data_IF_849790059099
#
_entry.id   IF_849790059099
#
_cell.length_a   1.000
_cell.length_b   1.000
_cell.length_c   1.000
_cell.angle_alpha   90.00
_cell.angle_beta   90.00
_cell.angle_gamma   90.00
#
_symmetry.space_group_name_H-M   'P 1'
#
loop_
_entity.id
_entity.type
_entity.pdbx_description
1 polymer ?
#
# COMPACT_ATOMS: atom_id res chain seq x y z
N UNK A 1 -1.43 16.03 -8.90
CA UNK A 1 -2.73 15.41 -9.47
C UNK A 1 -3.22 15.72 -10.97
N UNK A 2 -3.00 17.18 -11.99
CA UNK A 2 -3.36 17.63 -12.71
C UNK A 2 -3.20 17.26 -14.26
N UNK A 3 -2.18 16.53 -14.49
CA UNK A 3 -1.54 14.98 -15.37
C UNK A 3 -2.67 14.28 -15.26
N UNK A 4 -2.95 13.27 -14.34
CA UNK A 4 -3.87 12.27 -14.32
C UNK A 4 -5.61 12.89 -14.64
N UNK A 5 -5.89 13.98 -13.77
CA UNK A 5 -6.96 14.66 -14.20
C UNK A 5 -7.31 14.90 -15.57
N UNK A 6 -6.19 15.59 -16.35
CA UNK A 6 -6.58 15.76 -17.98
C UNK A 6 -6.16 14.57 -19.06
N UNK A 7 -5.69 13.41 -18.09
CA UNK A 7 -5.41 12.46 -18.81
C UNK A 7 -7.44 12.02 -18.88
N UNK A 8 -7.64 12.06 -17.79
CA UNK A 8 -9.20 11.27 -17.81
C UNK A 8 -10.01 11.58 -18.83
N UNK A 9 -9.96 13.65 -18.33
CA UNK A 9 -10.67 14.11 -19.69
C UNK A 9 -10.58 14.35 -20.89
N UNK A 10 -9.87 13.81 -21.32
CA UNK A 10 -8.84 13.82 -22.33
C UNK A 10 -9.41 12.15 -23.05
N UNK A 11 -9.40 11.22 -22.27
CA UNK A 11 -9.98 9.61 -22.27
C UNK A 11 -11.50 9.97 -22.83
N UNK A 12 -12.26 10.93 -21.55
CA UNK A 12 -13.99 10.91 -21.69
C UNK A 12 -13.90 11.82 -23.15
N UNK A 13 -13.41 12.96 -23.51
CA UNK A 13 -13.76 13.33 -24.91
C UNK A 13 -13.23 12.27 -26.24
N UNK A 14 -12.66 11.37 -26.19
CA UNK A 14 -11.86 10.74 -27.32
C UNK A 14 -12.98 9.66 -27.08
N UNK A 15 -14.16 8.59 -25.78
CA UNK A 15 -14.42 8.12 -25.69
C UNK A 15 -16.13 8.48 -26.35
N UNK A 16 -16.70 9.73 -26.17
CA UNK A 16 -17.95 10.62 -26.43
C UNK A 16 -17.67 11.67 -27.15
N UNK A 17 -16.96 12.25 -28.15
CA UNK A 17 -16.83 13.36 -29.29
C UNK A 17 -17.92 14.29 -28.52
N UNK A 18 -19.10 14.03 -28.83
CA UNK A 18 -20.03 14.81 -28.92
C UNK A 18 -20.44 15.05 -27.38
N UNK A 19 -20.17 14.62 -26.29
CA UNK A 19 -20.69 15.03 -25.15
C UNK A 19 -20.40 16.24 -24.84
N UNK A 20 -20.70 17.40 -24.37
CA UNK A 20 -20.32 18.48 -23.85
C UNK A 20 -19.87 18.54 -22.46
N UNK A 21 -18.38 17.91 -22.70
CA UNK A 21 -17.84 18.39 -21.47
C UNK A 21 -17.90 19.80 -20.67
N UNK A 22 -18.98 20.04 -20.07
CA UNK A 22 -18.95 21.44 -19.46
C UNK A 22 -18.17 21.81 -18.09
N UNK A 23 -18.03 22.59 -18.10
CA UNK A 23 -16.91 23.17 -16.83
C UNK A 23 -17.42 22.76 -15.41
N UNK A 24 -18.80 22.24 -15.30
CA UNK A 24 -19.41 21.42 -14.30
C UNK A 24 -19.18 20.00 -14.40
N UNK A 25 -19.11 18.96 -15.69
CA UNK A 25 -18.48 17.71 -15.04
C UNK A 25 -16.75 17.64 -14.64
N UNK A 26 -16.49 19.05 -15.32
CA UNK A 26 -14.72 18.71 -14.97
C UNK A 26 -14.48 19.27 -13.30
N UNK A 27 -15.53 19.81 -12.68
CA UNK A 27 -15.05 20.29 -11.16
C UNK A 27 -15.70 18.93 -10.26
N UNK A 28 -16.71 18.07 -10.84
CA UNK A 28 -17.77 16.84 -10.41
C UNK A 28 -16.06 15.59 -10.34
N UNK A 29 -15.62 15.43 -11.80
CA UNK A 29 -14.29 14.90 -11.74
C UNK A 29 -13.14 14.86 -10.76
N UNK A 30 -13.16 15.97 -10.74
CA UNK A 30 -12.12 16.85 -9.87
C UNK A 30 -12.23 16.40 -8.53
N UNK A 31 -13.34 16.53 -7.88
CA UNK A 31 -13.94 16.18 -6.78
C UNK A 31 -14.01 14.33 -6.30
N UNK A 32 -14.52 14.17 -7.32
CA UNK A 32 -14.26 12.70 -7.38
C UNK A 32 -13.23 12.06 -6.98
N UNK A 33 -12.37 12.49 -7.97
CA UNK A 33 -10.69 11.93 -7.90
C UNK A 33 -9.71 12.67 -6.44
N UNK A 34 -10.51 13.25 -6.18
CA UNK A 34 -9.59 13.86 -4.87
C UNK A 34 -10.31 13.09 -3.84
N UNK A 35 -11.86 12.71 -3.68
CA UNK A 35 -12.75 11.27 -2.86
C UNK A 35 -11.78 9.93 -3.50
N UNK A 36 -11.67 9.82 -4.43
CA UNK A 36 -11.13 8.56 -4.52
C UNK A 36 -10.24 8.21 -4.51
N UNK A 37 -9.06 9.27 -4.44
CA UNK A 37 -7.78 9.06 -4.12
C UNK A 37 -7.34 9.95 -2.72
N UNK A 38 -8.27 9.84 -1.95
CA UNK A 38 -8.25 10.69 -0.59
C UNK A 38 -6.65 10.86 -0.28
N UNK A 39 -6.86 12.00 -0.45
CA UNK A 39 -4.78 12.63 -0.51
C UNK A 39 -4.20 11.58 -0.23
N UNK A 40 -2.63 12.15 -0.85
CA UNK A 40 -1.61 11.38 -1.23
C UNK A 40 -0.52 11.82 -0.20
N UNK A 41 -1.50 11.94 1.09
CA UNK A 41 -1.02 12.47 2.37
C UNK A 41 -0.16 11.32 2.66
N UNK A 42 0.33 11.61 3.87
CA UNK A 42 1.21 10.30 4.58
C UNK A 42 0.31 9.58 5.45
N UNK A 43 0.44 8.27 5.46
CA UNK A 43 -0.63 7.31 5.96
C UNK A 43 -0.31 7.70 7.70
N UNK A 44 -1.41 7.77 8.14
CA UNK A 44 -1.29 7.51 9.74
C UNK A 44 -1.09 6.55 10.25
N UNK A 45 -1.28 5.55 9.66
CA UNK A 45 -1.11 4.13 10.39
C UNK A 45 0.51 4.11 9.99
N UNK A 46 1.52 3.04 11.24
CA UNK A 46 2.91 3.01 10.94
C UNK A 46 2.96 1.59 9.56
N UNK A 47 4.29 1.63 9.37
CA UNK A 47 4.83 0.47 8.31
C UNK A 47 3.69 -0.73 8.50
N UNK A 48 3.93 -1.16 7.48
CA UNK A 48 3.25 -2.40 7.17
C UNK A 48 3.85 -3.44 8.20
N UNK A 49 5.35 -3.26 7.95
CA UNK A 49 5.88 -4.37 8.52
C UNK A 49 5.77 -4.89 10.04
N UNK A 50 5.73 -3.03 11.03
CA UNK A 50 5.09 -2.93 12.17
C UNK A 50 3.66 -3.56 12.51
N UNK A 51 2.81 -2.95 11.77
CA UNK A 51 1.47 -3.30 11.49
C UNK A 51 1.17 -5.09 11.51
N UNK A 52 1.86 -5.56 10.70
CA UNK A 52 1.90 -7.13 10.67
C UNK A 52 2.43 -7.95 11.66
N UNK A 53 3.64 -7.33 12.20
CA UNK A 53 4.08 -7.94 13.54
C UNK A 53 3.62 -7.73 14.40
N UNK A 54 2.78 -6.71 14.67
CA UNK A 54 1.85 -6.55 15.79
C UNK A 54 0.48 -7.43 15.68
N UNK A 55 -0.12 -7.27 14.87
CA UNK A 55 -1.16 -8.68 14.02
C UNK A 55 -0.63 -9.82 14.69
N UNK A 56 0.34 -10.19 13.83
CA UNK A 56 0.59 -11.94 14.93
C UNK A 56 1.15 -11.90 16.26
N UNK A 57 1.48 -10.82 16.97
CA UNK A 57 2.02 -10.81 18.40
C UNK A 57 0.34 -11.10 18.76
N UNK A 58 -0.86 -10.33 18.32
CA UNK A 58 -2.07 -9.96 19.12
C UNK A 58 -2.95 -10.97 19.50
N UNK A 59 -2.52 -11.92 18.08
CA UNK A 59 -3.84 -12.51 17.54
C UNK A 59 -3.23 -14.24 18.09
N UNK A 60 -2.32 -14.00 18.16
CA UNK A 60 -1.27 -15.10 19.56
C UNK A 60 -1.64 -16.63 18.89
N UNK A 61 -1.89 -16.56 17.65
CA UNK A 61 -2.16 -18.11 16.87
C UNK A 61 -1.05 -18.90 17.28
N UNK A 62 -1.71 -20.09 17.55
CA UNK A 62 -0.15 -21.11 18.14
C UNK A 62 0.18 -21.93 16.54
N UNK A 63 -0.73 -21.66 15.76
CA UNK A 63 0.39 -22.57 14.17
C UNK A 63 0.23 -21.10 13.58
N UNK A 64 0.48 -19.85 14.12
CA UNK A 64 0.13 -18.56 13.28
C UNK A 64 -1.13 -18.37 12.70
N UNK A 65 -0.70 -17.28 11.59
CA UNK A 65 -1.90 -16.53 11.31
C UNK A 65 -1.84 -16.66 9.98
N UNK A 66 -3.23 -16.68 9.53
CA UNK A 66 -3.37 -16.80 8.34
C UNK A 66 -3.27 -14.91 7.39
N UNK A 67 -2.82 -14.89 6.22
CA UNK A 67 -3.24 -13.67 5.44
C UNK A 67 -4.43 -12.50 5.96
N UNK A 68 -5.58 -13.50 5.57
CA UNK A 68 -7.10 -13.04 5.92
C UNK A 68 -6.81 -12.47 7.13
N UNK A 69 -6.37 -13.45 8.40
CA UNK A 69 -6.89 -12.70 9.84
C UNK A 69 -6.03 -11.64 10.22
N UNK A 70 -4.52 -11.41 9.73
CA UNK A 70 -3.55 -10.33 9.52
C UNK A 70 -4.37 -9.34 8.97
N UNK A 71 -5.06 -9.48 8.08
CA UNK A 71 -5.67 -8.47 7.02
C UNK A 71 -7.06 -7.65 8.38
N UNK A 72 -7.71 -8.36 8.53
CA UNK A 72 -9.00 -8.25 9.45
C UNK A 72 -8.50 -7.54 10.76
N UNK A 73 -7.09 -7.62 11.02
CA UNK A 73 -6.66 -7.11 12.27
C UNK A 73 -6.40 -5.58 11.96
N UNK A 74 -5.63 -5.69 11.16
CA UNK A 74 -4.91 -4.20 10.44
C UNK A 74 -6.24 -3.47 9.88
N UNK A 75 -6.95 -3.98 9.25
CA UNK A 75 -8.23 -3.16 9.17
C UNK A 75 -9.23 -2.75 10.23
N UNK A 76 -8.65 -3.09 11.23
CA UNK A 76 -9.70 -3.16 12.84
C UNK A 76 -8.85 -2.10 13.22
N UNK A 77 -7.41 -1.93 13.28
CA UNK A 77 -6.82 -0.83 14.39
C UNK A 77 -6.47 -0.04 13.67
N UNK A 78 -5.97 -0.02 12.05
CA UNK A 78 -5.94 1.21 11.50
C UNK A 78 -6.87 2.17 10.53
N UNK A 79 -7.01 3.22 10.51
CA UNK A 79 -7.39 3.97 9.43
C UNK A 79 -6.24 4.49 7.93
N UNK A 80 -7.06 4.74 7.47
CA UNK A 80 -6.23 5.43 6.06
C UNK A 80 -5.36 4.20 5.38
N UNK A 81 -5.80 3.07 5.63
CA UNK A 81 -5.18 1.89 4.55
C UNK A 81 -5.74 2.57 2.98
N UNK A 82 -4.45 2.12 2.13
CA UNK A 82 -4.50 2.14 0.99
C UNK A 82 -5.62 1.13 0.18
N UNK A 83 -6.33 1.84 -0.65
CA UNK A 83 -7.38 1.02 -1.25
C UNK A 83 -7.36 -0.82 -1.76
N UNK A 84 -5.82 -0.91 -2.21
CA UNK A 84 -5.54 -1.94 -2.80
C UNK A 84 -5.07 -2.32 -1.22
N UNK A 85 -5.14 -2.42 -0.07
CA UNK A 85 -4.63 -3.28 1.36
C UNK A 85 -4.01 -4.48 1.23
N UNK A 86 -5.51 -5.49 0.58
CA UNK A 86 -4.52 -6.87 0.85
C UNK A 86 -3.37 -7.46 -0.57
N UNK A 87 -3.24 -6.46 -2.14
CA UNK A 87 -2.28 -6.49 -2.27
C UNK A 87 -1.21 -6.02 -1.85
N UNK A 88 -1.16 -4.56 -1.19
CA UNK A 88 0.14 -4.34 -0.43
C UNK A 88 0.54 -5.11 0.71
N UNK A 89 -0.28 -5.54 1.52
CA UNK A 89 -0.20 -6.68 2.92
C UNK A 89 0.68 -8.21 2.03
N UNK A 90 -0.08 -8.37 0.95
CA UNK A 90 0.71 -9.83 0.12
C UNK A 90 2.13 -9.68 -0.29
N UNK A 91 2.66 -8.36 -0.90
CA UNK A 91 3.79 -8.26 -1.00
C UNK A 91 5.03 -7.51 -0.01
N UNK A 92 3.93 -6.89 1.13
CA UNK A 92 5.17 -7.08 2.35
C UNK A 92 4.92 -8.35 3.32
N UNK A 93 4.10 -9.15 3.13
CA UNK A 93 4.33 -10.31 4.02
C UNK A 93 5.41 -11.19 3.04
N UNK A 94 5.65 -11.32 1.59
CA UNK A 94 6.60 -12.20 1.12
C UNK A 94 7.96 -11.49 1.47
N UNK A 95 8.04 -10.28 1.54
CA UNK A 95 9.20 -9.26 1.47
C UNK A 95 9.71 -9.53 2.93
N UNK A 96 9.06 -9.27 3.61
CA UNK A 96 9.08 -10.25 5.45
C UNK A 96 9.69 -11.61 5.43
N UNK A 97 9.16 -12.28 4.59
CA UNK A 97 10.14 -13.96 4.36
C UNK A 97 10.99 -13.67 4.18
N UNK A 98 11.43 -13.20 2.85
CA UNK A 98 12.61 -12.93 2.25
C UNK A 98 13.98 -12.35 3.36
N UNK A 99 13.18 -11.58 4.14
CA UNK A 99 14.26 -10.39 4.90
C UNK A 99 14.43 -11.72 5.93
N UNK A 100 14.08 -12.58 6.50
CA UNK A 100 14.06 -13.56 7.49
C UNK A 100 13.40 -13.23 8.59
N UNK A 101 12.55 -12.18 8.65
CA UNK A 101 11.56 -11.41 10.27
C UNK A 101 10.31 -12.69 10.02
N UNK A 102 9.98 -13.10 8.89
CA UNK A 102 8.63 -14.28 8.80
C UNK A 102 8.82 -15.36 8.38
N UNK A 103 8.02 -16.50 8.58
CA UNK A 103 8.39 -17.54 8.43
C UNK A 103 6.81 -17.89 7.37
N UNK A 104 7.06 -18.35 6.53
CA UNK A 104 5.19 -18.63 5.36
C UNK A 104 5.91 -20.07 5.91
N UNK A 105 4.82 -21.16 6.57
CA UNK A 105 4.92 -22.74 6.48
C UNK A 105 3.95 -22.77 5.44
N UNK A 106 4.38 -24.17 5.30
CA UNK A 106 3.12 -25.03 4.21
C UNK A 106 2.14 -24.93 3.91
N UNK A 107 1.36 -24.89 4.93
CA UNK A 107 0.05 -23.99 5.58
C UNK A 107 -0.58 -23.12 4.92
N UNK A 108 0.52 -22.17 4.48
CA UNK A 108 0.14 -20.56 4.13
C UNK A 108 -0.05 -19.74 5.53
N UNK A 109 0.34 -19.92 6.70
CA UNK A 109 -0.01 -19.38 7.55
C UNK A 109 1.60 -18.62 8.04
N UNK A 110 1.60 -17.77 9.02
CA UNK A 110 2.67 -16.82 8.81
C UNK A 110 3.39 -16.44 10.29
N UNK A 111 4.35 -16.56 10.81
CA UNK A 111 4.82 -16.90 12.36
C UNK A 111 6.31 -16.03 12.35
N UNK A 112 6.30 -15.16 13.06
CA UNK A 112 7.24 -14.15 13.65
C UNK A 112 8.43 -15.05 13.66
N UNK A 113 9.60 -14.89 13.43
CA UNK A 113 11.00 -15.97 13.93
C UNK A 113 11.28 -14.69 15.30
N UNK A 114 11.21 -15.47 16.36
CA UNK A 114 11.11 -14.21 17.67
C UNK A 114 12.69 -13.18 17.73
N UNK A 115 12.29 -12.07 18.35
CA UNK A 115 13.50 -11.32 18.76
C UNK A 115 13.85 -9.97 17.51
N UNK A 116 12.93 -9.02 17.06
CA UNK A 116 13.70 -7.89 16.47
C UNK A 116 13.29 -6.71 17.23
N UNK A 117 13.90 -6.85 18.23
CA UNK A 117 13.75 -5.56 19.23
C UNK A 117 14.69 -4.21 18.88
N UNK A 118 15.35 -4.58 17.80
CA UNK A 118 16.35 -3.22 17.33
C UNK A 118 16.56 -3.57 15.77
N UNK A 119 15.95 -2.35 15.18
CA UNK A 119 16.61 -1.47 13.81
C UNK A 119 15.89 -0.57 14.35
N UNK A 120 16.67 0.75 14.52
CA UNK A 120 16.61 1.77 14.17
C UNK A 120 16.71 1.87 12.86
N UNK A 121 15.16 2.42 12.12
CA UNK A 121 15.53 2.71 10.30
C UNK A 121 15.94 4.22 10.32
N UNK A 122 17.21 3.81 9.48
CA UNK A 122 18.02 4.56 9.27
C UNK A 122 17.47 5.21 7.49
N UNK A 123 17.12 5.87 7.31
CA UNK A 123 16.53 6.54 6.01
C UNK A 123 17.37 6.66 4.58
N UNK A 124 18.36 6.25 4.42
CA UNK A 124 19.17 6.66 3.94
C UNK A 124 19.81 5.84 2.30
N UNK A 125 19.35 4.84 1.86
CA UNK A 125 19.31 4.30 0.45
C UNK A 125 18.59 4.59 -0.62
N UNK A 126 18.98 5.95 -0.68
CA UNK A 126 18.51 6.69 -1.69
C UNK A 126 19.57 5.67 -2.97
N UNK A 127 18.72 4.72 -3.74
CA UNK A 127 18.79 4.41 -5.02
C UNK A 127 20.01 4.93 -5.75
N UNK A 128 21.08 4.88 -5.90
CA UNK A 128 22.20 5.64 -6.55
C UNK A 128 21.86 4.90 -8.31
N UNK A 129 20.84 5.36 -8.86
CA UNK A 129 21.29 5.32 -10.21
C UNK A 129 22.48 5.65 -10.99
N UNK A 130 23.72 5.51 -11.33
CA UNK A 130 24.31 5.38 -12.27
C UNK A 130 24.11 5.31 -13.24
N UNK A 131 24.55 7.04 -13.84
CA UNK A 131 23.98 7.17 -15.00
C UNK A 131 25.56 6.89 -15.74
N UNK A 132 24.93 5.81 -16.79
CA UNK A 132 26.18 5.62 -17.86
C UNK A 132 25.93 6.72 -18.86
N UNK A 133 27.71 7.47 -18.80
CA UNK A 133 28.33 8.18 -19.67
C UNK A 133 28.72 7.38 -20.85
N UNK A 134 27.84 7.70 -21.92
CA UNK A 134 28.46 7.34 -23.57
C UNK A 134 28.90 8.30 -23.81
N UNK A 135 30.41 8.90 -24.66
CA UNK A 135 31.15 9.57 -24.75
C UNK A 135 30.27 9.46 -26.46
#
# INVERSE_FOLDING_TARGET
MEKLKNSVLFRLKALNPSASINSTHASFIQDRLQHVFKSFHTPTHPPYAQMIKRAIMELKEESGSTEEAISEFIRREYEDLPLAHGTVLNVHLRKLCLDGILVCKETGRYVLLVDCDNEKDNPNQRRKRNGLHIE
#
